data_IF_313996848463
#
_entry.id   IF_313996848463
#
_cell.length_a   1.000
_cell.length_b   1.000
_cell.length_c   1.000
_cell.angle_alpha   90.00
_cell.angle_beta   90.00
_cell.angle_gamma   90.00
#
_symmetry.space_group_name_H-M   'P 1'
#
loop_
_entity.id
_entity.type
_entity.pdbx_description
1 polymer ?
#
# COMPACT_ATOMS: atom_id res chain seq x y z
N UNK A 1 -12.44 -20.25 -3.70
CA UNK A 1 -10.55 -20.24 -3.60
C UNK A 1 -9.70 -19.34 -4.39
N UNK A 2 -9.15 -18.55 -3.81
CA UNK A 2 -8.46 -17.22 -4.80
C UNK A 2 -7.18 -17.91 -5.10
N UNK A 3 -7.17 -17.77 -6.60
CA UNK A 3 -6.47 -18.21 -7.64
C UNK A 3 -5.05 -17.45 -7.61
N UNK A 4 -3.73 -18.11 -7.38
CA UNK A 4 -2.48 -16.87 -7.41
C UNK A 4 -2.24 -16.70 -9.03
N UNK A 5 -2.89 -17.84 -10.14
CA UNK A 5 -2.09 -17.31 -10.98
C UNK A 5 -3.08 -16.29 -11.60
N UNK A 6 -4.37 -16.30 -11.30
CA UNK A 6 -5.23 -14.91 -11.90
C UNK A 6 -4.27 -13.75 -11.07
N UNK A 7 -4.36 -13.85 -9.84
CA UNK A 7 -3.99 -12.98 -8.74
C UNK A 7 -2.25 -12.15 -9.68
N UNK A 8 -1.54 -13.04 -10.55
CA UNK A 8 -0.31 -12.68 -10.96
C UNK A 8 -0.72 -11.87 -12.39
N UNK A 9 -1.54 -12.28 -12.73
CA UNK A 9 -1.77 -12.05 -14.43
C UNK A 9 -2.58 -10.67 -14.13
N UNK A 10 -3.64 -10.23 -13.37
CA UNK A 10 -4.48 -9.27 -13.03
C UNK A 10 -3.29 -8.21 -12.64
N UNK A 11 -2.36 -8.29 -11.94
CA UNK A 11 -1.31 -7.65 -11.58
C UNK A 11 -0.39 -7.33 -12.49
N UNK A 12 -0.02 -8.15 -13.49
CA UNK A 12 0.76 -7.95 -14.56
C UNK A 12 0.19 -6.83 -15.86
N UNK A 13 -1.29 -7.16 -16.35
CA UNK A 13 -1.91 -6.22 -16.66
C UNK A 13 -2.08 -4.90 -15.99
N UNK A 14 -1.76 -4.37 -14.92
CA UNK A 14 -2.29 -3.21 -14.28
C UNK A 14 -0.73 -2.76 -14.52
N UNK A 15 0.14 -3.15 -14.10
CA UNK A 15 1.76 -3.05 -14.36
C UNK A 15 2.13 -2.50 -15.73
N UNK A 16 1.09 -3.48 -16.87
CA UNK A 16 1.40 -2.78 -18.23
C UNK A 16 0.73 -0.97 -18.39
N UNK A 17 -0.62 -1.12 -17.94
CA UNK A 17 -0.96 0.67 -17.79
C UNK A 17 0.16 1.39 -17.10
N UNK A 18 0.12 1.08 -15.79
CA UNK A 18 1.44 2.14 -15.22
C UNK A 18 2.91 2.42 -16.45
N UNK A 19 3.44 1.39 -16.79
CA UNK A 19 4.83 1.31 -17.67
C UNK A 19 4.52 2.36 -19.26
N UNK A 20 2.58 1.91 -19.44
CA UNK A 20 2.67 2.92 -20.39
C UNK A 20 2.33 4.40 -19.87
N UNK A 21 2.35 4.70 -18.85
CA UNK A 21 1.57 5.90 -18.11
C UNK A 21 0.54 6.09 -18.27
N UNK A 22 -0.62 5.53 -18.37
CA UNK A 22 -1.54 5.20 -18.35
C UNK A 22 -2.11 5.07 -16.49
N UNK A 23 -1.71 6.25 -15.81
CA UNK A 23 -1.63 5.99 -14.01
C UNK A 23 -3.64 5.78 -13.99
N UNK A 24 -4.30 7.00 -14.55
CA UNK A 24 -5.75 6.75 -14.05
C UNK A 24 -6.29 5.04 -14.37
N UNK A 25 -5.98 4.52 -15.59
CA UNK A 25 -6.02 3.27 -15.78
C UNK A 25 -5.85 1.87 -14.99
N UNK A 26 -4.00 2.50 -14.47
CA UNK A 26 -3.47 1.41 -13.24
C UNK A 26 -4.45 1.85 -11.90
N UNK A 27 -4.55 2.85 -11.69
CA UNK A 27 -5.31 2.88 -10.21
C UNK A 27 -6.60 2.40 -10.14
N UNK A 28 -7.47 2.46 -11.21
CA UNK A 28 -8.83 2.39 -11.58
C UNK A 28 -8.68 0.99 -10.94
N UNK A 29 -7.55 -0.39 -12.10
CA UNK A 29 -7.85 -1.59 -12.15
C UNK A 29 -7.18 -1.92 -10.99
N UNK A 30 -6.33 -0.97 -9.76
CA UNK A 30 -6.02 -1.49 -8.57
C UNK A 30 -7.14 -1.53 -7.75
N UNK A 31 -7.95 -0.84 -7.62
CA UNK A 31 -9.13 -0.53 -6.83
C UNK A 31 -10.38 -1.70 -6.98
N UNK A 32 -10.58 -2.34 -8.48
CA UNK A 32 -10.92 -3.30 -8.84
C UNK A 32 -10.49 -4.62 -8.40
N UNK A 33 -9.34 -4.48 -8.14
CA UNK A 33 -8.36 -5.82 -7.85
C UNK A 33 -8.74 -6.12 -6.35
N UNK A 34 -8.33 -5.07 -5.72
CA UNK A 34 -8.72 -4.66 -3.97
C UNK A 34 -10.04 -4.65 -3.67
N UNK A 35 -11.28 -4.43 -4.24
CA UNK A 35 -12.46 -4.83 -3.80
C UNK A 35 -12.41 -6.08 -4.47
N UNK A 36 -12.16 -7.22 -4.79
CA UNK A 36 -12.79 -8.29 -5.09
C UNK A 36 -12.92 -9.61 -3.59
N UNK A 37 -13.82 -10.01 -3.82
CA UNK A 37 -14.19 -10.68 -2.26
C UNK A 37 -13.54 -11.48 -1.91
N UNK A 38 -12.32 -12.18 -2.82
CA UNK A 38 -11.50 -12.97 -2.76
C UNK A 38 -9.95 -12.69 -2.78
N UNK A 39 -9.69 -11.35 -2.86
CA UNK A 39 -8.45 -10.74 -2.41
C UNK A 39 -7.77 -11.17 -0.91
N UNK A 40 -8.79 -10.88 -0.43
CA UNK A 40 -8.21 -10.88 1.35
C UNK A 40 -8.45 -12.85 1.41
N UNK A 41 -8.49 -13.25 0.71
CA UNK A 41 -8.12 -15.17 0.82
C UNK A 41 -7.14 -15.56 0.23
N UNK A 42 -5.84 -14.36 -0.46
CA UNK A 42 -4.94 -14.93 -0.91
C UNK A 42 -3.55 -14.89 0.04
N UNK A 43 -2.87 -16.01 -0.20
CA UNK A 43 -1.98 -15.43 0.73
C UNK A 43 -1.28 -14.22 1.50
N UNK A 44 -1.09 -13.90 2.73
CA UNK A 44 -0.59 -12.71 2.84
C UNK A 44 0.27 -11.71 2.56
N UNK A 45 1.29 -12.54 1.98
CA UNK A 45 2.74 -12.45 1.20
C UNK A 45 2.04 -11.84 -0.60
N UNK A 46 1.26 -12.81 -0.73
CA UNK A 46 0.68 -12.48 -2.54
C UNK A 46 -0.12 -11.19 -2.43
N UNK A 47 -0.39 -10.91 -1.28
CA UNK A 47 -1.60 -9.77 -0.98
C UNK A 47 -0.49 -7.99 -0.92
N UNK A 48 0.38 -8.67 -0.17
CA UNK A 48 1.55 -7.28 0.17
C UNK A 48 2.23 -6.69 -1.39
N UNK A 49 2.48 -8.07 -1.73
CA UNK A 49 2.61 -7.71 -3.11
C UNK A 49 2.20 -6.92 -3.97
N UNK A 50 0.77 -7.20 -4.50
CA UNK A 50 0.29 -6.44 -5.17
C UNK A 50 -0.58 -5.32 -4.82
N UNK A 51 -0.66 -4.64 -3.03
CA UNK A 51 -0.80 -3.81 -2.38
C UNK A 51 0.77 -3.23 -2.61
N UNK A 52 2.12 -3.38 -2.74
CA UNK A 52 2.65 -2.45 -2.67
C UNK A 52 3.06 -2.33 -3.96
N UNK A 53 2.78 -2.67 -5.17
CA UNK A 53 3.13 -2.42 -6.54
C UNK A 53 2.34 -1.16 -6.78
N UNK A 54 1.19 -1.13 -5.67
CA UNK A 54 0.36 0.09 -5.90
C UNK A 54 0.88 1.47 -5.39
N UNK A 55 0.93 1.70 -4.14
CA UNK A 55 1.49 2.28 -3.04
C UNK A 55 2.97 2.76 -2.76
N UNK A 56 3.92 1.84 -3.64
CA UNK A 56 5.05 2.24 -3.15
C UNK A 56 5.90 2.43 -4.11
N UNK A 57 4.62 2.42 -5.31
CA UNK A 57 5.23 2.10 -6.55
C UNK A 57 6.85 3.65 -7.16
N UNK A 58 7.26 3.14 -8.01
CA UNK A 58 8.29 3.93 -8.55
C UNK A 58 7.43 4.98 -9.64
N UNK A 59 7.35 6.46 -9.36
CA UNK A 59 6.72 7.20 -10.31
C UNK A 59 5.45 7.72 -10.55
N UNK A 60 4.93 7.04 -9.12
CA UNK A 60 3.62 7.56 -8.56
C UNK A 60 3.49 8.84 -8.61
N UNK A 61 2.31 9.18 -8.73
CA UNK A 61 2.40 11.01 -8.40
C UNK A 61 2.32 11.02 -6.64
N UNK A 62 2.22 12.59 -6.79
CA UNK A 62 2.84 13.37 -5.33
C UNK A 62 2.20 12.48 -4.32
N UNK A 63 1.99 11.77 -3.14
CA UNK A 63 0.90 11.92 -2.50
C UNK A 63 0.37 12.83 -1.44
N UNK A 64 1.02 14.32 -1.69
CA UNK A 64 0.43 15.23 -1.04
C UNK A 64 -0.74 16.27 -2.19
N UNK A 65 -0.56 15.57 -3.68
CA UNK A 65 -1.42 16.04 -4.71
C UNK A 65 -2.45 14.89 -5.63
N UNK A 66 -2.53 14.49 -4.59
CA UNK A 66 -3.07 12.98 -5.34
C UNK A 66 -4.66 13.01 -6.60
N UNK A 67 -4.33 12.59 -7.79
CA UNK A 67 -5.35 12.32 -8.37
C UNK A 67 -6.42 11.88 -7.86
N UNK A 68 -7.85 11.88 -8.68
CA UNK A 68 -9.14 10.96 -7.69
C UNK A 68 -9.23 9.66 -7.77
N UNK A 69 -8.01 9.06 -9.37
CA UNK A 69 -8.38 7.76 -9.18
C UNK A 69 -7.21 6.87 -8.23
N UNK A 70 -6.31 7.36 -7.92
CA UNK A 70 -4.96 7.38 -6.51
C UNK A 70 -5.77 7.51 -5.31
N UNK A 71 -6.75 9.08 -4.92
CA UNK A 71 -7.45 8.51 -4.07
C UNK A 71 -8.20 7.41 -3.53
N UNK A 72 -9.50 6.94 -5.27
CA UNK A 72 -9.93 5.91 -4.94
C UNK A 72 -9.34 4.98 -4.52
N UNK A 73 -8.30 4.14 -5.17
CA UNK A 73 -7.50 3.08 -4.88
C UNK A 73 -7.13 2.99 -3.92
N UNK A 74 -6.39 4.18 -2.92
CA UNK A 74 -6.12 4.19 -2.14
C UNK A 74 -7.40 4.03 -0.62
N UNK A 75 -8.13 4.37 -1.23
CA UNK A 75 -9.70 3.75 -0.02
C UNK A 75 -9.13 2.28 -0.04
N UNK A 76 -9.80 2.05 -1.18
CA UNK A 76 -10.08 0.65 -0.74
C UNK A 76 -9.08 -0.51 -0.34
N UNK A 77 -7.94 0.01 -0.74
CA UNK A 77 -6.71 -0.51 -0.09
C UNK A 77 -6.52 -0.70 1.45
N UNK A 78 -7.13 0.75 2.04
CA UNK A 78 -6.98 0.64 3.13
C UNK A 78 -7.57 -0.44 4.17
N UNK A 79 -8.63 -1.19 3.39
CA UNK A 79 -9.43 -1.72 4.31
C UNK A 79 -8.36 -3.36 4.35
N UNK A 80 -8.31 -4.30 3.07
CA UNK A 80 -6.78 -5.04 3.25
C UNK A 80 -5.71 -4.54 4.04
N UNK A 81 -5.13 -3.45 4.31
CA UNK A 81 -4.15 -3.28 4.88
C UNK A 81 -4.41 -3.00 6.44
N UNK A 82 -5.70 -2.79 6.99
CA UNK A 82 -5.97 -2.76 8.20
C UNK A 82 -6.04 -4.51 8.78
N UNK A 83 -6.20 -5.24 7.69
CA UNK A 83 -6.30 -6.58 8.11
C UNK A 83 -5.28 -7.18 8.43
N UNK A 84 -4.34 -7.08 7.65
CA UNK A 84 -3.03 -7.06 7.34
C UNK A 84 -2.24 -6.56 8.71
N UNK A 85 -2.40 -5.18 8.74
CA UNK A 85 -2.05 -4.91 10.37
C UNK A 85 -2.22 -5.52 11.39
N UNK A 86 -3.62 -5.11 11.62
CA UNK A 86 -4.18 -5.89 12.66
C UNK A 86 -3.96 -7.33 13.14
N UNK A 87 -3.57 -8.27 11.86
CA UNK A 87 -3.26 -9.67 12.09
C UNK A 87 -1.80 -10.03 12.18
N UNK A 88 -0.98 -9.25 11.73
CA UNK A 88 0.28 -9.62 11.56
C UNK A 88 1.10 -8.45 12.03
N UNK A 89 0.69 -7.46 12.44
CA UNK A 89 1.36 -6.07 12.80
C UNK A 89 2.56 -6.12 11.87
N UNK A 90 3.03 -6.48 10.69
CA UNK A 90 4.35 -6.09 10.40
C UNK A 90 4.98 -4.65 9.88
N UNK A 91 5.92 -4.48 10.12
CA UNK A 91 6.75 -2.78 9.80
C UNK A 91 5.95 -2.32 8.86
N UNK A 92 6.24 -3.33 7.36
CA UNK A 92 6.28 -3.17 6.10
C UNK A 92 4.64 -2.92 5.92
N UNK A 93 3.80 -3.67 6.53
CA UNK A 93 2.37 -3.11 6.55
C UNK A 93 1.45 -1.78 6.82
N UNK A 94 2.69 -1.31 7.91
CA UNK A 94 1.87 0.05 8.67
C UNK A 94 2.38 1.22 7.67
N UNK A 95 3.88 0.41 7.16
CA UNK A 95 4.27 1.55 6.60
C UNK A 95 3.23 1.75 4.94
N UNK A 96 2.58 0.83 3.95
CA UNK A 96 1.73 0.67 3.48
C UNK A 96 0.37 1.50 3.75
N UNK A 97 0.35 1.10 4.79
CA UNK A 97 -1.09 1.44 5.41
C UNK A 97 -0.96 3.42 5.97
N UNK A 98 -0.12 3.49 6.59
CA UNK A 98 0.21 4.69 6.81
C UNK A 98 0.29 5.88 5.63
N UNK A 99 0.70 5.28 4.28
CA UNK A 99 0.82 5.76 2.67
C UNK A 99 -0.68 6.00 2.33
N UNK A 100 -1.48 5.08 2.72
CA UNK A 100 -2.83 5.27 2.15
C UNK A 100 -3.50 6.68 3.25
N UNK A 101 -2.95 6.36 4.59
CA UNK A 101 -3.92 7.67 5.29
C UNK A 101 -3.42 9.20 4.80
N UNK A 102 -1.93 9.13 4.34
CA UNK A 102 -1.26 10.00 4.04
C UNK A 102 -2.53 10.97 2.23
N UNK A 103 -2.13 9.90 1.43
CA UNK A 103 -2.69 10.44 0.33
C UNK A 103 -4.67 10.30 0.31
N UNK A 104 -5.06 10.00 1.71
CA UNK A 104 -5.92 10.30 1.82
C UNK A 104 -6.75 11.27 2.70
N UNK A 105 -5.70 12.11 3.34
CA UNK A 105 -5.91 13.05 3.91
C UNK A 105 -5.57 13.41 4.81
N UNK A 106 -5.66 12.30 5.70
CA UNK A 106 -5.18 11.64 7.34
C UNK A 106 -4.20 12.16 8.00
N UNK A 107 -3.51 13.24 8.17
CA UNK A 107 -2.30 13.02 8.28
C UNK A 107 -1.71 12.52 10.26
N UNK A 108 -3.20 12.89 10.56
CA UNK A 108 -2.81 12.81 12.35
C UNK A 108 -2.73 10.89 12.72
N UNK A 109 -3.62 10.22 11.63
CA UNK A 109 -3.64 8.81 11.54
C UNK A 109 -2.93 8.17 10.35
N UNK A 110 -1.51 8.99 9.80
CA UNK A 110 -0.82 8.59 9.26
C UNK A 110 0.44 8.23 10.04
N UNK A 111 0.77 9.69 10.71
CA UNK A 111 1.54 10.11 11.95
C UNK A 111 1.84 8.77 12.85
N UNK A 112 0.29 8.47 13.73
CA UNK A 112 -0.02 7.22 14.72
C UNK A 112 0.50 6.01 14.02
N UNK A 113 0.18 5.44 12.75
CA UNK A 113 0.51 4.03 12.22
C UNK A 113 1.56 4.03 11.76
N UNK A 114 2.60 4.70 11.32
CA UNK A 114 3.81 5.09 10.85
C UNK A 114 4.69 4.50 11.93
N UNK A 115 4.20 5.49 13.13
CA UNK A 115 4.98 5.53 14.58
C UNK A 115 5.40 4.19 14.99
N UNK A 116 4.12 3.79 14.74
CA UNK A 116 3.89 1.96 15.56
C UNK A 116 4.77 1.20 14.75
N UNK A 117 4.37 1.47 13.41
CA UNK A 117 5.92 0.51 12.54
C UNK A 117 7.52 0.78 12.76
N UNK A 118 7.57 1.54 13.22
CA UNK A 118 8.74 2.51 13.10
C UNK A 118 8.89 1.92 14.87
N UNK A 119 8.63 1.90 15.62
CA UNK A 119 8.61 1.16 17.08
C UNK A 119 9.30 -0.42 16.77
N UNK A 120 8.64 -1.16 16.47
CA UNK A 120 8.45 -2.36 15.61
C UNK A 120 10.13 -2.60 15.00
N UNK A 121 9.82 -1.97 14.07
CA UNK A 121 11.06 -2.29 13.16
C UNK A 121 12.33 -1.73 13.95
N UNK A 122 12.61 -0.63 14.60
CA UNK A 122 13.69 -0.50 15.56
C UNK A 122 13.89 -1.48 16.18
N UNK A 123 12.44 -1.77 16.90
CA UNK A 123 13.44 -3.12 18.32
C UNK A 123 14.04 -4.17 17.66
N UNK A 124 13.38 -4.40 15.99
CA UNK A 124 14.08 -5.67 15.75
C UNK A 124 15.49 -5.68 14.76
N UNK A 125 15.45 -4.31 14.15
CA UNK A 125 16.68 -3.90 13.23
C UNK A 125 17.06 -2.50 13.24
N UNK A 126 17.12 -1.99 14.71
CA UNK A 126 17.51 -0.61 14.38
C UNK A 126 18.19 0.28 12.79
N UNK A 127 19.11 -0.40 12.41
CA UNK A 127 19.81 -0.12 11.37
C UNK A 127 19.28 -0.12 9.70
N UNK A 128 17.71 -1.14 9.78
CA UNK A 128 17.13 -1.17 8.64
C UNK A 128 16.79 -0.31 7.86
N UNK A 129 16.94 -0.45 6.16
CA UNK A 129 16.15 0.86 5.36
C UNK A 129 14.78 1.22 5.79
N UNK A 130 13.98 0.30 6.16
CA UNK A 130 12.81 0.39 6.78
C UNK A 130 12.20 1.56 7.68
N UNK A 131 13.47 1.30 8.76
CA UNK A 131 13.70 2.22 9.37
C UNK A 131 14.09 3.85 9.31
N UNK A 132 14.91 3.89 8.17
CA UNK A 132 14.76 4.94 7.46
C UNK A 132 13.50 5.89 6.67
N UNK A 133 12.83 4.44 5.91
CA UNK A 133 11.94 5.42 5.08
C UNK A 133 11.07 5.26 5.92
N UNK A 134 10.61 4.92 7.25
CA UNK A 134 9.30 5.06 8.11
C UNK A 134 9.83 6.64 8.55
N UNK A 135 11.11 6.92 9.19
CA UNK A 135 11.23 8.32 9.68
C UNK A 135 11.02 9.58 8.85
N UNK A 136 11.88 9.24 7.60
CA UNK A 136 11.79 10.17 6.38
C UNK A 136 10.08 10.76 6.14
N UNK A 137 9.32 9.53 6.04
CA UNK A 137 7.91 9.72 5.88
C UNK A 137 6.83 10.68 7.00
N UNK A 138 7.98 9.98 8.27
CA UNK A 138 6.93 11.43 9.72
C UNK A 138 7.47 12.24 9.79
N UNK A 139 8.50 12.68 8.95
CA UNK A 139 9.29 13.89 8.94
C UNK A 139 8.36 14.62 7.74
N UNK A 140 7.72 14.47 6.74
CA UNK A 140 7.41 15.04 5.37
C UNK A 140 5.17 15.21 6.17
N UNK A 141 5.19 15.01 7.37
CA UNK A 141 3.76 14.72 7.82
C UNK A 141 3.73 16.01 8.78
#
# INVERSE_FOLDING_TARGET
>A
MANKDELIQSVKNIVKHWRDGKLADAYAAYGELFSTSDFGEHRPEDQRQALKLMILAKGAPDPERPTPEMVEAHRIAAGPLTELVSKYGEPGDHEMLGVCHIVLGNPESASAILRAGLAIERQRNPQSDLCGALMKRISLI
#
